data_IF_207373548873
#
_entry.id   IF_207373548873
#
_cell.length_a   1.000
_cell.length_b   1.000
_cell.length_c   1.000
_cell.angle_alpha   90.00
_cell.angle_beta   90.00
_cell.angle_gamma   90.00
#
_symmetry.space_group_name_H-M   'P 1'
#
loop_
_entity.id
_entity.type
_entity.pdbx_description
1 polymer ?
#
# COMPACT_ATOMS: atom_id res chain seq x y z
N UNK A 1 -7.69 8.21 23.49
CA UNK A 1 -7.48 7.09 22.29
C UNK A 1 -6.91 7.31 21.16
N UNK A 2 -6.96 8.78 20.46
CA UNK A 2 -6.09 8.62 19.11
C UNK A 2 -4.50 8.36 20.19
N UNK A 3 -3.76 9.23 20.85
CA UNK A 3 -2.29 9.04 21.27
C UNK A 3 -2.23 7.54 21.28
N UNK A 4 -2.50 6.64 22.13
CA UNK A 4 -2.49 5.34 22.31
C UNK A 4 -2.21 4.16 20.70
N UNK A 5 -3.11 4.70 20.04
CA UNK A 5 -2.95 3.83 18.82
C UNK A 5 -1.84 4.37 17.42
N UNK A 6 -1.12 5.97 17.84
CA UNK A 6 -0.07 6.45 17.25
C UNK A 6 1.05 5.24 18.09
N UNK A 7 1.77 5.00 19.29
CA UNK A 7 2.30 4.34 19.86
C UNK A 7 2.15 3.31 19.75
N UNK A 8 0.90 2.24 19.54
CA UNK A 8 1.17 1.22 19.64
C UNK A 8 1.49 0.75 17.69
N UNK A 9 1.44 1.43 17.11
CA UNK A 9 1.83 1.26 15.67
C UNK A 9 2.88 1.89 15.48
N UNK A 10 3.66 2.14 15.96
CA UNK A 10 5.63 2.17 16.49
C UNK A 10 5.73 0.94 16.88
N UNK A 11 4.96 1.14 18.23
CA UNK A 11 6.12 -0.55 19.16
C UNK A 11 5.69 -1.76 18.59
N UNK A 12 4.77 -2.14 17.95
CA UNK A 12 4.19 -3.17 17.76
C UNK A 12 5.54 -3.73 16.38
N UNK A 13 5.83 -2.83 15.47
CA UNK A 13 6.35 -3.11 14.43
C UNK A 13 7.92 -3.08 14.76
N UNK A 14 8.59 -2.48 15.73
CA UNK A 14 9.69 -2.59 16.56
C UNK A 14 9.74 -4.09 16.98
N UNK A 15 8.99 -4.24 17.97
CA UNK A 15 9.16 -5.69 18.63
C UNK A 15 9.10 -6.90 17.82
N UNK A 16 7.91 -6.90 16.36
CA UNK A 16 8.32 -8.18 15.57
C UNK A 16 9.52 -7.87 14.63
N UNK A 17 10.58 -6.98 14.51
CA UNK A 17 11.51 -6.77 13.69
C UNK A 17 12.55 -7.33 15.11
N UNK A 18 12.54 -6.90 16.41
CA UNK A 18 13.58 -7.40 17.36
C UNK A 18 13.51 -9.23 17.65
N UNK A 19 11.95 -9.38 17.33
CA UNK A 19 11.87 -10.90 17.66
C UNK A 19 12.29 -11.68 16.06
N UNK A 20 12.17 -11.22 15.36
CA UNK A 20 12.80 -11.77 13.81
C UNK A 20 13.73 -11.86 14.11
N UNK A 21 15.12 -10.82 14.40
CA UNK A 21 15.89 -10.99 14.14
C UNK A 21 16.55 -11.59 15.49
N UNK A 22 16.60 -11.71 16.44
CA UNK A 22 16.27 -12.23 17.93
C UNK A 22 16.52 -14.00 17.63
N UNK A 23 15.38 -14.40 16.95
CA UNK A 23 15.13 -15.44 16.46
C UNK A 23 16.17 -16.29 15.35
N UNK A 24 16.19 -15.45 14.24
CA UNK A 24 17.40 -15.47 13.40
C UNK A 24 18.79 -15.58 13.48
N UNK A 25 19.23 -14.93 14.55
CA UNK A 25 20.70 -14.66 14.92
C UNK A 25 20.25 -16.59 15.90
N UNK A 26 19.67 -16.05 17.13
CA UNK A 26 19.98 -18.01 18.47
C UNK A 26 19.11 -18.64 17.69
N UNK A 27 18.64 -18.91 16.14
CA UNK A 27 18.46 -20.03 15.33
C UNK A 27 17.33 -20.74 15.95
N UNK A 28 16.29 -19.88 17.08
CA UNK A 28 15.28 -20.44 17.78
C UNK A 28 14.05 -19.96 16.87
N UNK A 29 13.45 -21.05 16.26
CA UNK A 29 11.99 -20.96 15.35
C UNK A 29 10.56 -20.32 16.02
N UNK A 30 10.48 -20.27 17.79
CA UNK A 30 9.44 -19.89 18.29
C UNK A 30 9.58 -18.23 18.29
N UNK A 31 10.63 -18.18 18.42
CA UNK A 31 10.88 -16.67 18.08
C UNK A 31 10.43 -15.64 16.80
N UNK A 32 11.08 -16.65 15.82
CA UNK A 32 10.30 -16.30 14.24
C UNK A 32 9.11 -16.51 14.24
N UNK A 33 8.37 -17.87 14.69
CA UNK A 33 6.80 -17.62 15.08
C UNK A 33 6.17 -16.86 15.36
N UNK A 34 6.61 -16.27 16.61
CA UNK A 34 6.12 -15.34 17.28
C UNK A 34 6.00 -13.98 16.92
N UNK A 35 6.99 -13.67 16.07
CA UNK A 35 7.17 -12.53 15.15
C UNK A 35 6.26 -13.10 13.93
N UNK A 36 6.05 -13.79 13.36
CA UNK A 36 5.02 -14.15 12.82
C UNK A 36 3.60 -13.78 12.96
N UNK A 37 3.29 -13.85 14.10
CA UNK A 37 1.96 -14.15 14.38
C UNK A 37 1.73 -12.64 14.77
N UNK A 38 2.88 -11.73 15.77
CA UNK A 38 2.28 -10.39 16.05
C UNK A 38 2.63 -9.66 14.93
N UNK A 39 3.35 -9.75 13.89
CA UNK A 39 3.19 -9.03 12.44
C UNK A 39 1.97 -9.08 11.55
N UNK A 40 1.23 -10.63 11.86
CA UNK A 40 0.13 -10.55 11.03
C UNK A 40 -1.23 -9.57 11.59
N UNK A 41 -0.97 -9.75 12.93
CA UNK A 41 -2.03 -9.11 14.10
C UNK A 41 -2.08 -7.47 13.67
N UNK A 42 -0.59 -7.24 13.58
CA UNK A 42 -0.34 -5.98 13.24
C UNK A 42 -1.03 -5.34 12.23
N UNK A 43 -0.73 -6.00 10.76
CA UNK A 43 -1.19 -5.62 9.71
C UNK A 43 -2.32 -5.87 9.74
N UNK A 44 -3.48 -6.87 10.27
CA UNK A 44 -5.05 -6.70 10.63
C UNK A 44 -5.50 -5.53 11.06
N UNK A 45 -5.11 -4.88 12.06
CA UNK A 45 -4.60 -3.90 13.11
C UNK A 45 -5.20 -2.74 11.88
N UNK A 46 -4.13 -2.57 11.41
CA UNK A 46 -3.47 -1.14 10.29
C UNK A 46 -4.03 -1.08 9.20
N UNK A 47 -4.73 -2.70 8.72
CA UNK A 47 -6.13 -2.66 7.61
C UNK A 47 -7.43 -1.73 8.41
N UNK A 48 -7.64 -2.15 9.45
CA UNK A 48 -8.96 -1.70 10.05
C UNK A 48 -8.68 -0.08 10.38
N UNK A 49 -7.63 0.59 11.30
CA UNK A 49 -7.14 1.75 10.87
C UNK A 49 -7.31 2.32 10.15
N UNK A 50 -7.39 1.76 8.47
CA UNK A 50 -7.55 2.40 7.46
C UNK A 50 -8.77 2.04 7.09
N UNK A 51 -10.03 1.55 7.64
CA UNK A 51 -11.16 1.59 7.49
C UNK A 51 -11.28 0.50 6.24
N UNK A 52 -10.67 -0.33 6.33
CA UNK A 52 -10.62 -1.28 4.99
C UNK A 52 -9.98 -0.87 3.98
N UNK A 53 -9.33 0.28 3.80
CA UNK A 53 -8.21 0.17 2.32
C UNK A 53 -7.14 0.60 3.01
N UNK A 54 -6.56 -0.59 2.44
CA UNK A 54 -5.01 -0.96 2.97
C UNK A 54 -4.26 0.21 1.76
N UNK A 55 -4.82 0.94 0.62
CA UNK A 55 -3.89 1.63 0.12
C UNK A 55 -4.99 3.23 -0.17
N UNK A 56 -5.42 3.47 0.94
CA UNK A 56 -6.67 4.91 1.28
C UNK A 56 -5.91 6.37 1.61
N UNK A 57 -6.75 7.28 1.88
CA UNK A 57 -6.68 8.33 1.46
C UNK A 57 -5.17 9.08 2.83
N UNK A 58 -5.16 7.97 3.97
CA UNK A 58 -4.18 7.90 4.79
C UNK A 58 -3.03 7.83 4.66
N UNK A 59 -2.32 7.31 3.57
CA UNK A 59 -1.48 6.27 3.21
C UNK A 59 -0.24 7.25 3.14
N UNK A 60 0.16 7.87 3.89
CA UNK A 60 1.23 8.56 3.41
C UNK A 60 2.66 7.44 3.69
N UNK A 61 4.10 8.82 3.38
CA UNK A 61 5.40 7.83 3.39
C UNK A 61 5.70 7.35 5.40
N UNK A 62 5.28 8.10 6.19
CA UNK A 62 5.47 7.81 7.42
C UNK A 62 4.48 6.03 7.61
N UNK A 63 3.09 5.98 7.15
CA UNK A 63 2.62 4.33 7.09
C UNK A 63 2.91 3.86 5.93
N UNK A 64 3.43 4.42 4.90
CA UNK A 64 3.96 2.95 4.08
C UNK A 64 5.71 2.48 4.28
N UNK A 65 6.29 3.71 4.89
CA UNK A 65 7.32 3.10 6.13
C UNK A 65 6.87 1.30 7.22
N UNK A 66 5.74 2.25 8.08
CA UNK A 66 5.40 0.96 9.04
C UNK A 66 5.00 -0.56 8.54
N UNK A 67 4.28 0.03 7.57
CA UNK A 67 3.11 -1.00 6.91
C UNK A 67 4.29 -2.19 5.78
N UNK A 68 5.55 -1.35 5.47
CA UNK A 68 6.69 -2.10 4.89
C UNK A 68 7.24 -3.04 5.43
N UNK A 69 7.59 -2.25 6.51
CA UNK A 69 8.73 -3.10 7.60
C UNK A 69 7.78 -4.33 8.38
N UNK A 70 6.73 -4.04 8.74
CA UNK A 70 5.44 -5.38 9.47
C UNK A 70 5.56 -5.91 8.14
N UNK A 71 5.28 -6.07 6.82
CA UNK A 71 5.13 -6.82 5.65
C UNK A 71 6.60 -7.77 5.32
N UNK A 72 7.45 -6.83 5.56
CA UNK A 72 8.91 -7.71 5.26
C UNK A 72 9.35 -8.82 6.27
N UNK A 73 8.96 -8.06 7.76
CA UNK A 73 8.84 -9.07 8.82
C UNK A 73 7.97 -10.40 8.61
N UNK A 74 6.87 -10.25 8.26
CA UNK A 74 5.97 -11.30 8.19
C UNK A 74 5.87 -12.31 6.52
N UNK A 75 6.76 -11.54 5.89
CA UNK A 75 7.24 -12.10 4.35
C UNK A 75 8.32 -13.07 4.77
N UNK A 76 9.50 -12.33 5.45
CA UNK A 76 10.62 -13.41 6.30
C UNK A 76 10.22 -14.07 6.63
N UNK A 77 9.50 -14.25 7.76
CA UNK A 77 9.07 -15.42 8.96
C UNK A 77 8.29 -16.26 7.95
N UNK A 78 7.51 -16.35 7.60
CA UNK A 78 6.94 -16.84 6.37
C UNK A 78 8.04 -17.98 5.48
N UNK A 79 8.81 -17.01 4.88
CA UNK A 79 9.85 -17.92 4.03
C UNK A 79 10.52 -18.17 4.46
N UNK A 80 10.89 -18.48 6.35
CA UNK A 80 12.25 -18.94 6.80
C UNK A 80 11.72 -20.28 7.38
N UNK A 81 10.64 -20.43 7.90
CA UNK A 81 9.29 -21.05 8.61
C UNK A 81 9.30 -22.29 7.03
N UNK A 82 8.99 -21.93 5.76
CA UNK A 82 8.31 -22.63 4.76
C UNK A 82 10.26 -23.38 4.27
N UNK A 83 11.43 -22.39 4.45
CA UNK A 83 12.33 -23.21 4.02
C UNK A 83 13.20 -23.82 5.28
N UNK A 84 12.42 -24.15 6.11
CA UNK A 84 13.27 -24.93 7.15
C UNK A 84 12.23 -26.26 7.90
N UNK A 85 11.19 -26.41 6.63
CA UNK A 85 10.49 -27.54 6.62
C UNK A 85 11.65 -28.62 6.52
N UNK A 86 11.96 -29.79 7.12
CA UNK A 86 12.80 -30.62 6.99
C UNK A 86 12.90 -31.79 5.54
N UNK A 87 13.59 -31.27 4.48
CA UNK A 87 13.28 -31.93 3.38
C UNK A 87 13.11 -33.22 2.94
N UNK A 88 13.57 -33.91 4.05
CA UNK A 88 14.03 -36.04 3.81
C UNK A 88 12.40 -36.23 4.35
N UNK A 89 11.46 -35.64 4.93
CA UNK A 89 10.02 -36.35 4.87
C UNK A 89 9.41 -35.48 4.05
N UNK A 90 9.39 -34.82 3.54
CA UNK A 90 8.85 -34.33 2.07
C UNK A 90 8.84 -35.36 1.06
N UNK A 91 7.29 -35.16 0.30
CA UNK A 91 7.40 -36.31 -1.30
C UNK A 91 7.75 -35.26 -1.82
N UNK A 92 7.96 -35.79 -3.26
CA UNK A 92 8.60 -34.97 -4.24
C UNK A 92 7.17 -34.04 -4.93
N UNK A 93 6.30 -34.16 -4.90
CA UNK A 93 4.84 -33.29 -5.23
C UNK A 93 4.92 -32.14 -4.28
N UNK A 94 5.11 -32.43 -3.12
CA UNK A 94 4.94 -31.24 -2.20
C UNK A 94 6.20 -30.29 -2.15
N UNK A 95 7.17 -31.11 -2.32
CA UNK A 95 8.37 -30.14 -2.84
C UNK A 95 7.89 -28.71 -4.03
N UNK A 96 7.40 -29.51 -4.99
CA UNK A 96 7.10 -28.64 -6.16
C UNK A 96 5.93 -27.83 -5.36
N UNK A 97 5.17 -27.73 -4.86
CA UNK A 97 3.78 -26.85 -3.83
C UNK A 97 4.45 -26.10 -3.33
N UNK A 98 5.92 -26.12 -2.15
CA UNK A 98 6.34 -25.59 -1.13
C UNK A 98 6.53 -24.52 -2.14
N UNK A 99 7.80 -24.84 -3.13
CA UNK A 99 8.14 -24.03 -4.55
C UNK A 99 7.19 -22.84 -5.00
N UNK A 100 6.54 -23.33 -5.62
CA UNK A 100 5.58 -22.73 -6.22
C UNK A 100 4.64 -21.55 -5.06
N UNK A 101 4.41 -21.66 -4.00
CA UNK A 101 3.88 -21.12 -2.63
C UNK A 101 4.87 -20.25 -2.64
N UNK A 102 6.49 -20.58 -1.88
CA UNK A 102 7.43 -19.68 -1.97
C UNK A 102 7.68 -18.64 -2.98
N UNK A 103 7.60 -18.88 -4.12
CA UNK A 103 8.10 -18.02 -5.65
C UNK A 103 6.48 -16.90 -5.64
N UNK A 104 5.66 -17.69 -4.98
CA UNK A 104 4.09 -16.35 -5.15
C UNK A 104 4.38 -15.76 -4.18
N UNK A 105 4.31 -16.16 -2.70
CA UNK A 105 4.90 -15.46 -1.91
C UNK A 105 6.01 -14.23 -1.62
N UNK A 106 7.53 -14.87 -2.56
CA UNK A 106 8.20 -14.03 -2.83
C UNK A 106 7.54 -12.73 -3.97
N UNK A 107 6.86 -12.70 -5.14
CA UNK A 107 6.23 -12.23 -6.11
C UNK A 107 5.63 -11.47 -5.68
N UNK A 108 4.51 -11.97 -4.89
CA UNK A 108 3.42 -11.05 -4.19
C UNK A 108 3.85 -10.30 -3.60
N UNK A 109 4.60 -10.59 -2.57
CA UNK A 109 5.52 -9.40 -1.74
C UNK A 109 5.99 -8.22 -2.57
N UNK A 110 6.85 -8.55 -3.16
CA UNK A 110 7.29 -7.54 -4.11
C UNK A 110 6.79 -6.38 -4.45
N UNK A 111 5.25 -6.75 -5.51
CA UNK A 111 3.89 -6.39 -6.17
C UNK A 111 3.59 -5.61 -4.72
N UNK A 112 3.39 -6.57 -3.88
CA UNK A 112 2.45 -5.50 -2.88
C UNK A 112 3.07 -3.82 -2.09
N UNK A 113 4.41 -4.36 -1.98
CA UNK A 113 5.62 -3.22 -1.38
C UNK A 113 5.92 -2.01 -2.23
N UNK A 114 5.65 -2.73 -4.01
CA UNK A 114 5.69 -1.64 -5.02
C UNK A 114 4.14 -0.53 -4.66
N UNK A 115 3.42 -1.19 -4.73
CA UNK A 115 1.77 -0.73 -5.18
C UNK A 115 1.72 0.25 -3.64
N UNK A 116 2.06 -0.47 -2.47
CA UNK A 116 2.61 0.55 -1.26
C UNK A 116 3.00 1.75 -1.38
N UNK A 117 4.32 1.67 -1.95
CA UNK A 117 5.65 2.98 -2.29
C UNK A 117 4.43 4.07 -3.15
N UNK A 118 4.09 3.21 -4.40
CA UNK A 118 4.03 4.02 -5.67
C UNK A 118 2.26 4.91 -5.04
N UNK A 119 1.37 4.29 -4.02
CA UNK A 119 -0.10 4.63 -3.37
C UNK A 119 0.90 6.12 -2.49
N UNK A 120 1.69 5.57 -1.90
CA UNK A 120 2.32 6.58 -0.55
C UNK A 120 2.81 8.15 -1.52
N UNK A 121 3.57 7.73 -2.95
CA UNK A 121 4.04 8.71 -3.63
C UNK A 121 3.13 9.76 -4.34
N UNK A 122 1.88 8.89 -4.40
CA UNK A 122 0.78 9.34 -5.10
C UNK A 122 0.22 10.50 -3.73
N UNK A 123 -0.02 10.09 -2.68
CA UNK A 123 -0.73 11.08 -1.57
C UNK A 123 0.11 12.11 -0.86
N UNK A 124 1.51 11.62 -1.15
CA UNK A 124 2.73 12.25 -0.18
C UNK A 124 2.35 13.81 -0.79
N UNK A 125 2.32 14.72 -1.80
CA UNK A 125 2.31 15.94 -2.01
C UNK A 125 0.50 16.59 -2.23
N UNK A 126 -0.27 15.83 -1.58
CA UNK A 126 -1.46 15.86 -1.41
C UNK A 126 -1.72 16.78 -1.19
N UNK A 127 -2.53 18.11 -1.59
CA UNK A 127 -3.07 19.51 -0.54
C UNK A 127 -4.14 19.24 0.30
N UNK A 128 -3.50 19.62 1.50
CA UNK A 128 -4.42 19.37 3.05
C UNK A 128 -5.89 20.26 2.53
N UNK A 129 -6.75 19.78 3.10
CA UNK A 129 -8.28 20.01 2.72
C UNK A 129 -9.03 20.04 1.45
N UNK A 130 -7.78 19.26 0.63
CA UNK A 130 -8.80 18.25 -0.98
C UNK A 130 -8.92 17.16 -0.53
N UNK A 131 -10.23 16.69 -1.17
CA UNK A 131 -10.92 15.20 -1.36
C UNK A 131 -10.15 14.54 -2.21
N UNK A 132 -9.71 12.88 -2.03
CA UNK A 132 -9.44 12.59 -2.88
C UNK A 132 -10.39 11.77 -3.61
N UNK A 133 -10.76 12.36 -4.99
CA UNK A 133 -11.63 11.65 -5.50
C UNK A 133 -11.71 10.54 -6.54
N UNK A 134 -12.67 9.72 -5.89
CA UNK A 134 -12.40 8.68 -6.44
C UNK A 134 -13.84 8.64 -7.74
N UNK A 135 -13.85 8.70 -9.04
CA UNK A 135 -14.61 8.82 -10.07
C UNK A 135 -14.44 7.06 -11.14
N UNK A 136 -15.89 6.75 -11.31
CA UNK A 136 -16.02 5.63 -11.82
C UNK A 136 -16.72 6.10 -13.45
N UNK A 137 -15.89 5.77 -14.36
CA UNK A 137 -16.47 6.45 -15.57
C UNK A 137 -17.13 4.79 -16.38
N UNK A 138 -18.20 5.38 -16.76
CA UNK A 138 -19.00 4.31 -18.04
C UNK A 138 -17.79 3.58 -19.44
N UNK A 139 -17.36 4.85 -19.92
CA UNK A 139 -17.04 5.02 -21.19
C UNK A 139 -15.31 4.65 -20.05
N UNK A 140 -14.68 4.42 -21.52
CA UNK A 140 -13.11 3.96 -21.37
C UNK A 140 -12.48 5.10 -21.52
N UNK A 141 -11.36 6.19 -20.67
CA UNK A 141 -10.85 7.32 -20.87
C UNK A 141 -9.26 6.73 -21.17
N UNK A 142 -9.00 7.65 -22.52
CA UNK A 142 -7.55 7.46 -23.17
C UNK A 142 -6.74 7.29 -22.53
N UNK A 143 -6.63 7.80 -21.25
CA UNK A 143 -5.11 8.13 -20.34
C UNK A 143 -5.34 7.22 -19.13
N UNK A 144 -6.85 5.65 -19.14
CA UNK A 144 -7.29 5.08 -18.36
C UNK A 144 -7.75 3.52 -18.65
N UNK A 145 -7.45 2.76 -19.08
CA UNK A 145 -8.25 1.50 -18.96
C UNK A 145 -8.92 0.53 -18.59
N UNK A 146 -8.72 1.49 -17.06
CA UNK A 146 -9.86 1.10 -15.92
C UNK A 146 -11.26 2.14 -15.72
N UNK A 147 -11.76 1.29 -14.81
CA UNK A 147 -13.26 1.77 -14.72
C UNK A 147 -13.18 2.76 -13.71
N UNK A 148 -12.47 3.16 -12.87
CA UNK A 148 -12.46 3.91 -11.34
C UNK A 148 -11.00 4.18 -12.16
N UNK A 149 -11.22 5.73 -11.51
CA UNK A 149 -9.75 6.97 -11.61
C UNK A 149 -9.69 7.42 -10.20
N UNK A 150 -8.83 7.46 -9.58
CA UNK A 150 -8.63 8.22 -8.65
C UNK A 150 -7.68 9.59 -9.16
N UNK A 151 -8.18 11.17 -8.07
CA UNK A 151 -7.65 12.26 -8.56
C UNK A 151 -7.32 12.93 -6.96
N UNK A 152 -6.31 13.78 -7.50
CA UNK A 152 -5.87 14.35 -5.91
C UNK A 152 -5.44 16.17 -6.65
N UNK A 153 -5.68 16.61 -6.05
CA UNK A 153 -4.77 18.03 -6.16
C UNK A 153 -3.76 18.16 -5.30
N UNK A 154 -2.54 18.65 -5.59
CA UNK A 154 -0.94 18.83 -5.21
C UNK A 154 -0.99 20.09 -4.36
N UNK A 155 -0.16 20.51 -4.06
CA UNK A 155 0.20 21.86 -3.38
C UNK A 155 0.26 22.67 -3.89
N UNK A 156 0.56 22.51 -5.07
CA UNK A 156 0.71 23.54 -6.48
C UNK A 156 -0.55 24.21 -6.93
N UNK A 157 -1.79 23.10 -7.16
CA UNK A 157 -2.85 23.32 -7.09
C UNK A 157 -2.71 22.82 -8.61
N UNK A 158 -2.39 21.81 -8.73
CA UNK A 158 -2.30 21.01 -10.13
C UNK A 158 -3.13 19.89 -9.90
N UNK A 159 -3.48 19.05 -10.76
CA UNK A 159 -4.41 17.85 -11.15
C UNK A 159 -3.97 16.75 -11.19
N UNK A 160 -3.79 15.27 -10.58
CA UNK A 160 -3.23 14.37 -10.63
C UNK A 160 -3.84 13.37 -10.57
N UNK A 161 -3.62 12.13 -11.60
CA UNK A 161 -4.57 10.72 -11.92
C UNK A 161 -4.27 9.63 -11.17
N UNK A 162 -4.30 8.80 -10.81
CA UNK A 162 -4.00 7.55 -10.62
C UNK A 162 -4.56 6.93 -11.00
N UNK A 163 -4.56 5.80 -12.25
CA UNK A 163 -5.62 4.51 -12.69
C UNK A 163 -5.19 3.40 -12.25
N UNK A 164 -6.29 2.61 -11.80
CA UNK A 164 -5.06 0.90 -11.08
C UNK A 164 -5.90 0.45 -12.58
N UNK A 165 -4.87 -0.54 -12.28
CA UNK A 165 -4.80 -1.82 -13.15
C UNK A 165 -5.97 -2.64 -12.88
N UNK A 166 -6.40 -3.35 -13.49
CA UNK A 166 -7.74 -4.31 -13.44
C UNK A 166 -7.07 -5.50 -12.69
N UNK A 167 -6.40 -5.63 -12.57
CA UNK A 167 -5.72 -6.62 -11.44
C UNK A 167 -5.44 -6.09 -10.16
N UNK A 168 -5.26 -5.01 -10.30
CA UNK A 168 -4.83 -4.40 -8.65
C UNK A 168 -3.23 -4.16 -8.87
N UNK A 169 -2.22 -4.66 -9.82
CA UNK A 169 -1.34 -5.17 -9.44
C UNK A 169 -0.14 -4.10 -9.36
N UNK A 170 -0.22 -2.60 -10.67
CA UNK A 170 0.85 -1.99 -10.62
C UNK A 170 -0.55 -0.99 -11.21
N UNK A 171 -0.55 0.47 -10.22
CA UNK A 171 -1.14 1.56 -11.00
C UNK A 171 -0.18 2.65 -11.91
N UNK A 172 -0.77 3.05 -13.16
CA UNK A 172 -0.03 4.44 -13.14
C UNK A 172 -0.63 5.70 -12.94
N UNK A 173 0.34 6.41 -13.01
CA UNK A 173 0.06 7.95 -12.69
C UNK A 173 0.30 8.87 -13.73
N UNK A 174 -0.29 10.19 -13.45
CA UNK A 174 -0.08 10.90 -14.54
C UNK A 174 -0.56 12.42 -14.22
N UNK A 175 -0.04 13.64 -14.91
CA UNK A 175 -0.57 14.40 -14.43
C UNK A 175 -1.67 15.36 -15.48
N UNK A 176 -2.70 15.85 -14.97
CA UNK A 176 -3.98 16.47 -15.77
C UNK A 176 -3.34 17.50 -16.09
N UNK A 177 -3.34 18.10 -17.65
CA UNK A 177 -3.36 19.53 -18.29
C UNK A 177 -4.28 20.46 -18.18
N UNK A 178 -5.57 19.31 -18.66
CA UNK A 178 -6.80 19.96 -18.59
C UNK A 178 -7.75 19.39 -17.34
N UNK A 179 -8.39 19.87 -16.28
CA UNK A 179 -9.44 19.29 -15.55
C UNK A 179 -10.59 18.89 -15.69
N UNK A 180 -10.94 17.89 -15.99
CA UNK A 180 -12.23 17.38 -15.84
C UNK A 180 -13.58 18.28 -15.45
N UNK A 181 -14.57 18.68 -15.94
CA UNK A 181 -15.49 19.38 -15.31
C UNK A 181 -15.83 18.84 -14.43
N UNK A 182 -16.29 17.57 -14.26
CA UNK A 182 -16.73 16.97 -12.77
C UNK A 182 -15.49 17.10 -11.61
N UNK A 183 -14.54 16.91 -11.81
CA UNK A 183 -13.58 17.13 -11.04
C UNK A 183 -13.56 18.35 -10.46
N UNK A 184 -14.11 19.82 -11.37
CA UNK A 184 -13.54 20.95 -10.77
C UNK A 184 -14.74 21.53 -10.05
N UNK A 185 -15.87 20.68 -10.36
CA UNK A 185 -17.21 20.89 -9.87
C UNK A 185 -17.13 20.61 -8.50
N UNK A 186 -16.02 19.67 -8.16
CA UNK A 186 -16.68 19.00 -6.34
C UNK A 186 -14.94 19.84 -5.54
N UNK A 187 -14.92 20.44 -6.32
CA UNK A 187 -13.70 21.46 -5.46
C UNK A 187 -13.98 22.13 -4.60
N UNK A 188 -13.48 22.65 -3.17
CA UNK A 188 -13.83 23.70 -2.74
C UNK A 188 -13.74 25.05 -3.64
N UNK A 189 -14.04 26.22 -3.17
CA UNK A 189 -14.13 27.18 -4.09
C UNK A 189 -12.76 27.78 -4.36
N UNK A 190 -11.69 27.57 -3.44
CA UNK A 190 -10.23 28.15 -3.47
C UNK A 190 -9.65 27.50 -4.31
N UNK A 191 -10.10 25.82 -4.87
CA UNK A 191 -9.72 24.83 -6.46
C UNK A 191 -10.35 25.36 -7.46
N UNK A 192 -11.21 25.68 -7.35
CA UNK A 192 -12.30 25.87 -8.41
C UNK A 192 -11.48 27.27 -9.08
N UNK A 193 -11.12 28.51 -8.56
CA UNK A 193 -10.52 29.58 -8.66
C UNK A 193 -9.37 29.55 -9.68
N UNK A 194 -8.24 28.47 -8.93
CA UNK A 194 -7.02 27.54 -9.65
C UNK A 194 -7.47 26.99 -10.61
N UNK A 195 -8.74 26.45 -10.69
CA UNK A 195 -8.36 25.22 -12.01
C UNK A 195 -9.14 26.09 -13.33
N UNK A 196 -9.96 27.16 -13.10
CA UNK A 196 -10.25 28.11 -14.07
C UNK A 196 -9.18 28.60 -14.49
N UNK A 197 -8.44 29.26 -13.89
CA UNK A 197 -7.35 30.02 -14.47
C UNK A 197 -6.21 28.92 -15.66
N UNK A 198 -5.88 27.76 -14.82
CA UNK A 198 -5.46 26.88 -15.68
C UNK A 198 -6.10 26.57 -17.29
N UNK A 199 -7.20 26.37 -17.06
CA UNK A 199 -8.46 26.38 -18.27
C UNK A 199 -8.00 27.35 -19.52
N UNK A 200 -7.80 28.86 -18.82
CA UNK A 200 -7.82 30.24 -19.62
C UNK A 200 -6.49 30.09 -20.27
N UNK A 201 -5.57 29.03 -19.54
CA UNK A 201 -4.20 29.68 -20.51
C UNK A 201 -3.78 28.96 -21.26
N UNK A 202 -4.56 27.87 -21.55
CA UNK A 202 -4.36 26.80 -22.91
C UNK A 202 -5.35 27.53 -23.76
#
# INVERSE_FOLDING_TARGET
MYYYINYLQIIFPVLTVLLLVAGLFSRRKNLILAALWISLIVIIFQYQIANGEILGSYFNYGQATIYSINLAVLLTSLLYIILTLEADTISRSSRFIIGLFSATLVTGGFLLLFNIWFNAHFLADKKPDTPLLQVATFQKLDYCNYKYVFYKINNQGKIYYMCPNRYGLLPSQGLMEKAPLYVIKQLPSSGKRKAANTNNKS
#
